data_IF_389267904774
#
_entry.id   IF_389267904774
#
_cell.length_a   1.000
_cell.length_b   1.000
_cell.length_c   1.000
_cell.angle_alpha   90.00
_cell.angle_beta   90.00
_cell.angle_gamma   90.00
#
_symmetry.space_group_name_H-M   'P 1'
#
loop_
_entity.id
_entity.type
_entity.pdbx_description
1 polymer ?
#
# COMPACT_ATOMS: atom_id res chain seq x y z
N UNK A 1 -4.54 8.12 -13.33
CA UNK A 1 -5.01 6.75 -13.20
C UNK A 1 -4.24 6.01 -12.62
N UNK A 2 -4.47 5.79 -11.92
CA UNK A 2 -3.32 4.17 -11.56
C UNK A 2 -3.31 2.98 -12.37
N UNK A 3 -3.95 2.82 -13.10
CA UNK A 3 -3.85 1.59 -14.28
C UNK A 3 -3.23 1.85 -14.91
N UNK A 4 -2.29 2.94 -15.33
CA UNK A 4 -1.16 3.13 -16.29
C UNK A 4 0.59 2.66 -15.51
N UNK A 5 0.07 2.85 -13.81
CA UNK A 5 1.33 2.72 -13.22
C UNK A 5 1.96 0.99 -13.34
N UNK A 6 3.18 0.39 -14.15
CA UNK A 6 3.39 -0.73 -13.53
C UNK A 6 3.21 -1.24 -12.31
N UNK A 7 3.76 -1.03 -10.81
CA UNK A 7 3.25 -1.01 -9.48
C UNK A 7 1.98 -1.81 -9.53
N UNK A 8 0.71 -1.23 -10.16
CA UNK A 8 -0.56 -1.42 -10.17
C UNK A 8 -0.74 -2.70 -11.09
N UNK A 9 -0.51 -2.42 -12.52
CA UNK A 9 -0.35 -4.16 -12.95
C UNK A 9 0.56 -5.15 -12.40
N UNK A 10 1.59 -5.49 -11.71
CA UNK A 10 2.28 -6.19 -11.04
C UNK A 10 1.41 -6.61 -9.64
N UNK A 11 0.79 -5.80 -8.98
CA UNK A 11 -0.32 -5.92 -8.24
C UNK A 11 -2.13 -6.57 -8.58
N UNK A 12 -2.05 -6.33 -9.83
CA UNK A 12 -3.40 -6.48 -9.97
C UNK A 12 -2.93 -8.23 -11.07
N UNK A 13 -2.00 -8.40 -11.36
CA UNK A 13 -1.79 -9.53 -12.29
C UNK A 13 -1.40 -10.65 -11.05
N UNK A 14 -0.63 -10.14 -9.81
CA UNK A 14 -0.12 -11.43 -8.79
C UNK A 14 -1.57 -11.47 -7.91
N UNK A 15 -2.36 -10.43 -7.69
CA UNK A 15 -3.94 -10.45 -6.59
C UNK A 15 -4.78 -9.57 -7.61
N UNK A 16 -5.56 -10.03 -8.18
CA UNK A 16 -6.33 -9.24 -8.78
C UNK A 16 -7.49 -8.83 -7.59
N UNK A 17 -7.98 -9.19 -7.25
CA UNK A 17 -8.95 -8.96 -5.54
C UNK A 17 -8.11 -7.49 -5.04
N UNK A 18 -6.73 -7.62 -4.89
CA UNK A 18 -6.13 -6.64 -4.16
C UNK A 18 -6.02 -5.56 -5.07
N UNK A 19 -5.80 -5.49 -6.66
CA UNK A 19 -6.03 -4.73 -7.61
C UNK A 19 -7.36 -4.22 -7.31
N UNK A 20 -8.21 -4.88 -7.88
CA UNK A 20 -9.22 -3.98 -7.88
C UNK A 20 -9.83 -3.14 -6.71
N UNK A 21 -9.60 -3.29 -5.24
CA UNK A 21 -9.65 -2.63 -4.19
C UNK A 21 -9.39 -1.00 -4.48
N UNK A 22 -7.66 -1.73 -4.51
CA UNK A 22 -7.08 -0.25 -5.08
C UNK A 22 -7.18 0.71 -5.55
N UNK A 23 -8.18 -0.29 -7.09
CA UNK A 23 -8.83 1.04 -7.83
C UNK A 23 -10.06 1.59 -7.26
N UNK A 24 -10.71 0.92 -6.45
CA UNK A 24 -12.20 1.56 -5.76
C UNK A 24 -11.78 2.73 -4.56
N UNK A 25 -11.19 2.30 -4.25
CA UNK A 25 -10.48 3.24 -2.92
C UNK A 25 -9.68 4.15 -3.75
N UNK A 26 -9.39 4.32 -4.80
CA UNK A 26 -8.09 5.58 -4.98
C UNK A 26 -8.86 6.92 -5.15
N UNK A 27 -8.09 7.32 -3.94
CA UNK A 27 -8.69 9.27 -3.91
C UNK A 27 -9.49 9.06 -2.65
N UNK A 28 -9.75 7.91 -2.29
CA UNK A 28 -10.71 7.83 -0.85
C UNK A 28 -9.69 7.76 0.50
N UNK A 29 -9.98 7.69 1.80
CA UNK A 29 -9.56 7.94 3.15
C UNK A 29 -8.95 6.18 3.06
N UNK A 30 -10.02 5.69 2.81
CA UNK A 30 -10.41 3.83 2.82
C UNK A 30 -9.00 3.29 1.84
N UNK A 31 -8.03 4.34 1.24
CA UNK A 31 -7.00 3.46 0.30
C UNK A 31 -6.12 3.48 1.44
N UNK A 32 -5.93 4.47 2.41
CA UNK A 32 -4.18 3.88 3.34
C UNK A 32 -5.15 3.40 4.31
N UNK A 33 -6.19 2.55 4.95
CA UNK A 33 -7.05 1.60 5.75
C UNK A 33 -6.74 0.50 5.09
N UNK A 34 -6.24 0.80 3.76
CA UNK A 34 -6.37 -0.23 2.78
C UNK A 34 -4.45 -1.35 2.60
N UNK A 35 -4.21 0.29 2.35
CA UNK A 35 -2.24 -0.23 2.70
C UNK A 35 -2.26 -0.67 4.12
N UNK A 36 -2.36 0.31 4.97
CA UNK A 36 -2.11 -0.27 6.18
C UNK A 36 -2.50 -1.93 6.44
N UNK A 37 -3.69 -2.28 6.13
CA UNK A 37 -4.13 -3.88 6.44
C UNK A 37 -3.17 -4.71 5.50
N UNK A 38 -2.80 -4.21 4.59
CA UNK A 38 -1.69 -4.73 3.35
C UNK A 38 -0.69 -5.25 3.99
N UNK A 39 -0.24 -3.82 4.18
CA UNK A 39 1.43 -4.05 5.27
C UNK A 39 1.57 -4.42 6.37
N UNK A 40 0.21 -4.21 7.09
CA UNK A 40 0.26 -4.99 7.98
C UNK A 40 0.17 -5.97 8.62
N UNK A 41 1.31 -6.87 8.25
CA UNK A 41 1.41 -8.33 8.58
C UNK A 41 0.65 -8.90 10.06
N UNK A 42 -0.41 -9.74 9.41
CA UNK A 42 -1.35 -10.45 10.15
C UNK A 42 -0.03 -11.75 10.89
N UNK A 43 0.18 -11.20 12.04
CA UNK A 43 1.10 -12.26 13.07
C UNK A 43 0.52 -12.90 13.34
N UNK A 44 0.07 -14.11 12.41
CA UNK A 44 -0.74 -15.31 12.88
C UNK A 44 -0.91 -16.29 12.06
N UNK A 45 -0.66 -16.04 10.85
CA UNK A 45 -0.57 -17.17 9.75
C UNK A 45 0.39 -17.37 9.14
N UNK A 46 0.60 -18.82 8.75
CA UNK A 46 2.03 -19.39 8.33
C UNK A 46 2.48 -18.72 6.70
N UNK A 47 3.04 -17.64 6.72
CA UNK A 47 3.95 -17.30 5.57
C UNK A 47 3.31 -17.89 4.15
N UNK A 48 2.58 -16.89 3.26
CA UNK A 48 3.12 -16.35 1.76
C UNK A 48 2.74 -14.43 2.55
N UNK A 49 4.20 -14.14 2.94
CA UNK A 49 4.19 -12.66 2.57
C UNK A 49 4.01 -12.51 1.32
N UNK A 50 4.07 -10.84 1.23
CA UNK A 50 4.06 -10.36 -0.37
C UNK A 50 5.61 -10.48 -0.11
N UNK A 51 5.65 -10.78 -1.68
CA UNK A 51 7.27 -10.75 -2.23
C UNK A 51 7.30 -8.97 -2.32
N UNK A 52 8.99 -8.69 -1.92
CA UNK A 52 9.42 -7.73 -1.98
C UNK A 52 9.19 -7.01 -2.74
N UNK A 53 8.97 -7.11 -4.43
CA UNK A 53 8.36 -6.39 -5.75
C UNK A 53 6.90 -6.02 -5.54
N UNK A 54 6.00 -6.22 -4.57
CA UNK A 54 4.76 -6.06 -4.34
C UNK A 54 4.82 -5.14 -3.04
N UNK A 55 5.10 -5.41 -2.05
CA UNK A 55 5.72 -4.56 -0.96
C UNK A 55 5.99 -3.11 -1.46
N UNK A 56 7.06 -3.21 -2.35
CA UNK A 56 7.58 -1.74 -3.08
C UNK A 56 6.55 -1.31 -3.87
N UNK A 57 5.91 -2.06 -4.41
CA UNK A 57 4.69 -1.54 -5.67
C UNK A 57 3.35 -0.77 -4.54
N UNK A 58 3.41 -1.74 -3.66
CA UNK A 58 2.06 -0.65 -2.10
C UNK A 58 2.83 0.36 -2.08
N UNK A 59 3.92 0.56 -1.58
CA UNK A 59 4.81 1.61 -0.73
C UNK A 59 4.73 2.80 -1.63
N UNK A 60 5.24 2.07 -2.82
CA UNK A 60 4.76 3.88 -4.76
C UNK A 60 3.72 3.99 -4.65
N UNK A 61 2.67 3.05 -5.06
CA UNK A 61 1.25 3.66 -4.74
C UNK A 61 0.64 4.71 -3.92
N UNK A 62 1.17 4.35 -2.31
CA UNK A 62 1.13 5.21 -1.29
C UNK A 62 1.54 6.75 -1.30
N UNK A 63 2.85 6.73 -1.51
CA UNK A 63 3.34 7.70 -1.90
C UNK A 63 2.70 8.67 -3.23
N UNK A 64 2.54 7.88 -4.06
CA UNK A 64 1.28 8.41 -5.16
C UNK A 64 0.16 9.19 -4.79
N UNK A 65 -0.49 8.04 -3.63
CA UNK A 65 -1.68 8.57 -3.30
C UNK A 65 -1.90 9.76 -2.35
N UNK A 66 -1.13 10.00 -1.61
CA UNK A 66 -0.43 11.12 -0.52
C UNK A 66 0.00 12.32 -1.28
N UNK A 67 0.87 11.97 -2.44
CA UNK A 67 1.01 13.14 -3.26
C UNK A 67 0.22 13.89 -3.99
N UNK A 68 -0.68 12.91 -4.36
CA UNK A 68 -2.67 13.18 -5.17
C UNK A 68 -3.43 13.99 -3.91
N UNK A 69 -3.15 13.32 -2.91
CA UNK A 69 -4.24 13.95 -1.41
C UNK A 69 -3.65 14.01 -0.66
N UNK A 70 -2.47 15.48 -0.33
CA UNK A 70 -2.39 15.60 0.70
C UNK A 70 -3.27 16.02 2.08
N UNK A 71 -4.60 16.14 2.35
CA UNK A 71 -5.43 16.36 2.82
C UNK A 71 -5.83 14.70 3.49
N UNK A 72 -5.64 13.55 2.81
CA UNK A 72 -6.12 12.36 3.25
C UNK A 72 -4.23 11.41 3.46
N UNK A 73 -3.06 12.28 3.47
CA UNK A 73 -2.20 12.14 3.80
C UNK A 73 -2.05 11.35 5.02
N UNK A 74 -1.58 9.94 5.15
CA UNK A 74 -0.99 9.22 6.42
C UNK A 74 -0.30 10.24 6.91
N UNK A 75 -0.92 10.38 8.07
CA UNK A 75 -0.28 11.40 9.50
C UNK A 75 1.06 10.15 9.21
N UNK A 76 1.92 10.31 9.01
CA UNK A 76 3.37 9.63 9.10
C UNK A 76 3.58 9.68 10.51
N UNK A 77 2.81 8.23 11.33
CA UNK A 77 3.12 7.96 12.76
C UNK A 77 5.02 7.67 12.57
N UNK A 78 5.40 8.74 12.99
CA UNK A 78 6.91 8.17 13.20
C UNK A 78 7.45 6.78 13.86
N UNK A 79 7.17 5.76 13.29
CA UNK A 79 7.84 4.32 13.56
C UNK A 79 9.03 4.24 13.34
N UNK A 80 9.65 5.06 12.46
CA UNK A 80 10.93 4.83 12.73
C UNK A 80 11.78 6.15 13.33
N UNK A 81 11.67 5.89 14.70
CA UNK A 81 12.26 5.55 15.93
C UNK A 81 13.11 4.39 16.45
N UNK A 82 13.76 3.85 15.39
CA UNK A 82 14.91 2.66 16.02
C UNK A 82 16.00 3.52 16.01
N UNK A 83 15.89 3.85 17.21
CA UNK A 83 17.01 4.24 18.45
C UNK A 83 18.49 4.16 18.24
N UNK A 84 19.96 5.42 18.75
CA UNK A 84 20.88 5.28 18.22
C UNK A 84 21.13 3.84 19.66
N UNK A 85 22.15 3.14 19.22
CA UNK A 85 22.98 2.10 20.48
C UNK A 85 23.61 2.47 21.36
#
# INVERSE_FOLDING_TARGET
>A
MIERTTDFKLINAAFPSIGEKLKLFWGHPEFNQLIDELLVYKRGAPREGFPADILFALSTLDSLHTAANPKLARKSSTVWNAGPF
#
